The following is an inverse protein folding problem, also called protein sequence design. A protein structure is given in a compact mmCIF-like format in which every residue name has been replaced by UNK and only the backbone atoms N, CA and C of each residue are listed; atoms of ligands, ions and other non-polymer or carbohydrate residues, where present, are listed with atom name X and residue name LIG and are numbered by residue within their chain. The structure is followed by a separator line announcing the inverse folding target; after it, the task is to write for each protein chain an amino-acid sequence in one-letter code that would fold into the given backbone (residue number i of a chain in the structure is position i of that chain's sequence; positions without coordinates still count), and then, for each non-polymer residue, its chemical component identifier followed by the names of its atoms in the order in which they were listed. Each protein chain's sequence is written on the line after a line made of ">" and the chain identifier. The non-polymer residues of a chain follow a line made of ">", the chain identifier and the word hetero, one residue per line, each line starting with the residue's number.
data_IF_726946170975
#
_entry.id   IF_726946170975
#
_cell.length_a   1.000
_cell.length_b   1.000
_cell.length_c   1.000
_cell.angle_alpha   90.00
_cell.angle_beta   90.00
_cell.angle_gamma   90.00
#
_symmetry.space_group_name_H-M   'P 1'
#
loop_
_entity.id
_entity.type
_entity.pdbx_description
1 polymer ?
#
# COMPACT_ATOMS: atom_id res chain seq x y z
N UNK A 1 -13.98 -10.90 7.04
CA UNK A 1 -13.60 -10.10 5.66
C UNK A 1 -13.81 -8.65 6.30
N UNK A 2 -12.97 -8.03 5.58
CA UNK A 2 -12.91 -6.68 6.04
C UNK A 2 -13.64 -5.38 5.63
N UNK A 3 -13.69 -4.06 6.63
CA UNK A 3 -14.78 -3.09 6.14
C UNK A 3 -14.11 -2.66 4.48
N UNK A 4 -12.63 -2.59 4.19
CA UNK A 4 -12.56 -1.98 3.26
C UNK A 4 -11.21 -2.48 2.85
N UNK A 5 -10.61 -2.18 1.81
CA UNK A 5 -9.47 -2.60 1.04
C UNK A 5 -8.01 -2.69 1.73
N UNK A 6 -7.26 -3.63 1.77
CA UNK A 6 -5.95 -3.75 2.32
C UNK A 6 -4.77 -3.62 1.62
N UNK A 7 -3.66 -2.54 1.04
CA UNK A 7 -3.01 -3.11 0.60
C UNK A 7 -1.76 -3.34 1.67
N UNK A 8 -1.13 -4.28 1.74
CA UNK A 8 -0.13 -5.05 2.95
C UNK A 8 0.60 -4.26 2.01
N UNK A 9 1.82 -3.16 1.72
CA UNK A 9 2.98 -2.64 1.04
C UNK A 9 4.22 -2.68 1.79
N UNK A 10 5.41 -2.74 0.77
CA UNK A 10 6.81 -3.17 1.45
C UNK A 10 7.01 -4.58 2.22
N UNK A 11 6.52 -5.55 1.61
CA UNK A 11 6.80 -6.40 2.25
C UNK A 11 7.93 -7.34 2.05
N UNK A 12 8.44 -7.61 2.91
CA UNK A 12 10.24 -7.69 2.81
C UNK A 12 10.54 -9.00 3.60
N UNK A 13 9.68 -10.09 4.30
CA UNK A 13 9.48 -11.02 4.63
C UNK A 13 8.29 -11.86 4.54
N UNK A 14 8.73 -13.31 4.80
CA UNK A 14 7.66 -14.41 4.41
C UNK A 14 6.35 -14.28 5.72
N UNK A 15 7.40 -13.61 6.80
CA UNK A 15 6.14 -13.67 7.74
C UNK A 15 5.15 -12.59 7.69
N UNK A 16 5.80 -11.63 7.09
CA UNK A 16 4.44 -10.36 6.89
C UNK A 16 3.62 -10.78 6.20
N UNK A 17 4.64 -11.51 4.38
CA UNK A 17 3.29 -12.40 3.61
C UNK A 17 2.38 -12.76 4.21
N UNK A 18 2.51 -14.26 5.20
CA UNK A 18 1.40 -14.86 5.76
C UNK A 18 0.69 -13.93 6.79
N UNK A 19 0.80 -13.38 7.36
CA UNK A 19 0.36 -13.23 8.29
C UNK A 19 -0.51 -12.14 7.80
N UNK A 20 -0.85 -10.77 6.46
CA UNK A 20 -1.41 -10.31 5.67
C UNK A 20 -2.07 -11.29 4.80
N UNK A 21 -1.51 -12.01 4.47
CA UNK A 21 -2.05 -13.64 3.54
C UNK A 21 -3.32 -13.82 4.77
N UNK A 22 -3.06 -14.22 5.58
CA UNK A 22 -4.24 -14.74 6.77
C UNK A 22 -5.67 -13.78 7.03
N UNK A 23 -4.95 -12.55 6.98
CA UNK A 23 -5.83 -11.42 7.50
C UNK A 23 -6.76 -11.80 6.03
N UNK A 24 -6.35 -12.02 5.04
CA UNK A 24 -7.27 -12.12 3.49
C UNK A 24 -7.27 -10.59 2.57
N UNK A 25 -5.82 -9.89 2.99
CA UNK A 25 -5.68 -8.51 2.70
C UNK A 25 -5.54 -8.59 1.01
N UNK A 26 -6.46 -7.48 0.12
CA UNK A 26 -6.67 -7.46 -1.09
C UNK A 26 -5.70 -7.89 -1.98
N UNK A 27 -4.17 -6.71 -1.44
CA UNK A 27 -3.25 -6.48 -2.25
C UNK A 27 -1.40 -6.73 -1.60
N UNK A 28 -0.76 -7.11 -2.26
CA UNK A 28 0.78 -7.42 -1.42
C UNK A 28 1.35 -6.81 -2.04
N UNK A 29 2.29 -5.99 -1.93
CA UNK A 29 2.96 -4.96 -2.20
C UNK A 29 4.77 -5.27 -2.14
N UNK A 30 5.10 -5.55 -2.96
CA UNK A 30 7.35 -5.97 -2.98
C UNK A 30 7.79 -4.79 -3.64
N UNK A 31 8.21 -4.24 -2.34
CA UNK A 31 9.26 -2.90 -3.07
C UNK A 31 10.89 -3.80 -3.63
N UNK A 32 11.20 -3.43 -5.12
CA UNK A 32 11.85 -4.34 -5.45
C UNK A 32 13.47 -3.67 -6.03
N UNK A 33 13.40 -2.47 -5.05
CA UNK A 33 14.80 -2.01 -4.68
C UNK A 33 15.03 -2.66 -3.44
N UNK A 34 14.21 -3.39 -2.58
CA UNK A 34 14.43 -3.79 -1.21
C UNK A 34 14.57 -5.20 -0.95
N UNK A 35 13.38 -6.23 -2.08
CA UNK A 35 13.57 -7.38 -2.48
C UNK A 35 14.13 -8.07 -3.80
N UNK A 36 14.98 -8.77 -4.03
CA UNK A 36 15.28 -9.12 -5.34
C UNK A 36 13.75 -9.75 -5.68
N UNK A 37 13.91 -10.45 -7.47
CA UNK A 37 12.64 -10.91 -8.02
C UNK A 37 13.06 -12.46 -7.50
N UNK A 38 13.86 -13.12 -7.21
CA UNK A 38 13.81 -14.54 -6.73
C UNK A 38 13.11 -14.42 -5.60
N UNK A 39 13.28 -13.37 -4.20
CA UNK A 39 12.70 -13.00 -3.00
C UNK A 39 10.92 -12.89 -3.37
N UNK A 40 10.81 -11.71 -3.91
CA UNK A 40 9.32 -11.49 -4.81
C UNK A 40 8.65 -13.09 -4.79
N UNK A 41 9.07 -13.46 -5.68
CA UNK A 41 8.57 -14.62 -6.29
C UNK A 41 8.64 -15.77 -5.17
N UNK A 42 9.53 -15.99 -4.46
CA UNK A 42 9.36 -17.29 -3.89
C UNK A 42 8.39 -16.97 -2.48
N UNK A 43 7.93 -15.44 -2.14
CA UNK A 43 7.12 -15.08 -1.04
C UNK A 43 5.31 -15.54 -1.55
N UNK A 44 5.43 -14.68 -3.00
CA UNK A 44 4.19 -15.08 -3.80
C UNK A 44 3.69 -16.53 -3.74
N UNK A 45 4.55 -17.63 -4.08
CA UNK A 45 4.43 -18.93 -4.09
C UNK A 45 4.22 -19.69 -2.77
N UNK A 46 4.09 -18.68 -1.78
CA UNK A 46 3.67 -19.20 -0.77
C UNK A 46 2.39 -19.11 0.42
N UNK A 47 1.94 -18.00 -0.41
CA UNK A 47 1.00 -16.94 -0.48
C UNK A 47 -0.56 -17.31 -1.34
N UNK A 48 -1.31 -17.23 -0.73
CA UNK A 48 -2.81 -17.36 -1.73
C UNK A 48 -3.84 -15.75 -1.37
N UNK A 49 -4.74 -15.40 -2.48
CA UNK A 49 -5.83 -14.88 -2.14
C UNK A 49 -5.31 -13.19 -2.68
N UNK A 50 -3.76 -12.40 -2.19
CA UNK A 50 -3.80 -10.95 -2.87
C UNK A 50 -3.61 -10.77 -4.04
N UNK A 51 -4.28 -9.94 -5.14
CA UNK A 51 -3.11 -9.34 -6.06
C UNK A 51 -1.76 -9.10 -5.86
N UNK A 52 -0.63 -9.22 -6.66
CA UNK A 52 0.62 -8.99 -6.49
C UNK A 52 0.99 -7.33 -7.26
N UNK A 53 1.48 -6.50 -6.55
CA UNK A 53 1.81 -5.00 -6.65
C UNK A 53 3.51 -4.75 -6.66
N UNK A 54 3.95 -4.62 -7.11
CA UNK A 54 5.64 -4.18 -7.69
C UNK A 54 5.70 -3.01 -7.31
N UNK A 55 6.61 -2.65 -6.45
CA UNK A 55 6.49 -1.42 -5.70
C UNK A 55 7.98 -0.53 -6.85
N UNK A 56 7.68 0.32 -7.47
CA UNK A 56 9.17 1.51 -8.28
C UNK A 56 9.27 2.89 -7.56
N UNK A 57 10.74 3.05 -7.95
CA UNK A 57 10.82 4.65 -7.78
C UNK A 57 11.31 5.27 -8.73
N UNK A 58 11.80 6.45 -8.69
CA UNK A 58 12.07 7.36 -9.89
C UNK A 58 13.69 7.13 -10.26
N UNK A 59 14.70 6.40 -9.00
CA UNK A 59 15.35 5.73 -10.22
C UNK A 59 15.72 4.71 -10.97
N UNK A 60 14.08 3.89 -11.21
CA UNK A 60 14.19 2.25 -12.03
C UNK A 60 13.62 2.90 -13.32
N UNK A 61 13.96 2.48 -14.66
CA UNK A 61 13.94 2.91 -15.75
C UNK A 61 12.36 2.61 -16.32
N UNK A 62 11.94 2.88 -17.69
CA UNK A 62 10.32 2.23 -17.88
C UNK A 62 10.91 0.64 -17.83
N UNK A 63 11.80 0.39 -19.22
CA UNK A 63 12.17 -0.16 -19.09
C UNK A 63 12.16 -1.80 -18.42
N UNK A 64 13.06 -1.46 -17.12
CA UNK A 64 13.72 -2.07 -15.93
C UNK A 64 12.04 -2.39 -15.56
N UNK A 65 11.22 -1.55 -15.43
CA UNK A 65 10.05 -1.82 -14.25
C UNK A 65 9.03 -2.83 -15.35
N UNK A 66 9.11 -1.98 -16.66
CA UNK A 66 7.94 -3.23 -17.35
C UNK A 66 8.85 -5.16 -17.68
N UNK A 67 9.92 -4.81 -17.85
CA UNK A 67 10.56 -6.01 -17.75
C UNK A 67 10.18 -6.88 -16.66
N UNK A 68 10.58 -6.20 -15.48
CA UNK A 68 9.94 -6.86 -13.78
C UNK A 68 9.05 -7.29 -13.82
N UNK A 69 7.93 -6.72 -14.20
CA UNK A 69 6.28 -6.76 -14.66
C UNK A 69 5.97 -7.75 -15.18
N UNK A 70 6.19 -8.20 -16.31
CA UNK A 70 6.25 -9.15 -16.98
C UNK A 70 6.81 -10.63 -16.36
N UNK A 71 8.42 -10.60 -15.47
CA UNK A 71 9.15 -12.01 -15.37
C UNK A 71 8.30 -12.24 -14.04
N UNK A 72 7.57 -11.00 -12.89
CA UNK A 72 7.04 -11.31 -11.75
C UNK A 72 5.27 -11.74 -12.18
N UNK A 73 5.17 -11.48 -13.12
CA UNK A 73 3.61 -11.73 -13.12
C UNK A 73 2.46 -10.62 -12.33
N UNK A 74 3.52 -9.64 -12.20
CA UNK A 74 2.28 -8.21 -11.18
C UNK A 74 0.92 -8.69 -12.09
N UNK A 75 0.26 -7.97 -10.99
CA UNK A 75 -1.04 -7.47 -11.17
C UNK A 75 -1.33 -6.17 -11.29
N UNK A 76 -0.45 -5.38 -10.48
CA UNK A 76 -0.56 -3.99 -10.14
C UNK A 76 1.05 -3.32 -10.22
N UNK A 77 1.21 -1.88 -10.85
CA UNK A 77 2.52 -1.36 -10.52
C UNK A 77 2.25 -0.32 -9.49
N UNK A 78 3.01 0.12 -8.53
CA UNK A 78 2.90 0.95 -7.66
C UNK A 78 4.23 2.44 -7.62
N UNK A 79 4.19 3.09 -8.29
CA UNK A 79 5.47 4.31 -8.85
C UNK A 79 5.30 5.31 -7.15
N UNK A 80 6.39 5.50 -7.14
CA UNK A 80 6.66 7.28 -5.81
C UNK A 80 5.97 8.63 -6.78
N UNK A 81 6.05 9.34 -6.25
CA UNK A 81 5.83 10.88 -6.59
C UNK A 81 6.67 11.12 -7.64
N UNK A 82 7.91 10.98 -7.88
CA UNK A 82 8.95 11.27 -8.32
C UNK A 82 8.98 10.48 -10.15
N UNK A 83 7.92 9.67 -10.07
CA UNK A 83 7.98 9.17 -11.36
C UNK A 83 7.73 9.95 -12.86
N UNK A 84 7.71 10.04 -14.00
CA UNK A 84 7.34 10.68 -14.85
C UNK A 84 5.96 10.13 -14.81
N UNK A 85 5.18 11.60 -15.13
CA UNK A 85 3.40 11.50 -15.10
C UNK A 85 3.11 10.86 -16.46
N UNK A 86 3.98 11.06 -17.60
CA UNK A 86 3.62 10.45 -19.12
C UNK A 86 3.63 8.92 -18.93
N UNK A 87 4.50 8.24 -18.09
CA UNK A 87 4.76 6.79 -17.98
C UNK A 87 3.22 6.08 -18.10
N UNK A 88 3.26 5.31 -18.78
CA UNK A 88 2.14 4.25 -19.31
C UNK A 88 1.93 2.71 -19.13
N UNK A 89 2.08 2.17 -18.33
CA UNK A 89 2.27 0.51 -18.20
C UNK A 89 1.17 -0.46 -18.87
N UNK A 90 1.22 -1.53 -19.13
CA UNK A 90 0.38 -2.71 -19.61
C UNK A 90 -0.80 -2.85 -18.33
N UNK A 91 -0.15 -2.23 -16.59
CA UNK A 91 -0.68 -3.21 -15.57
C UNK A 91 -1.75 -1.41 -15.23
N UNK A 92 -2.53 -1.78 -13.96
CA UNK A 92 -3.07 -0.54 -13.69
C UNK A 92 -1.61 -0.06 -13.08
N UNK A 93 -1.91 1.40 -12.81
CA UNK A 93 -0.52 1.92 -11.90
C UNK A 93 -1.17 2.27 -10.72
N UNK A 94 -0.83 2.75 -9.45
CA UNK A 94 -1.15 3.26 -8.36
C UNK A 94 0.26 4.59 -8.36
N UNK A 95 -0.46 5.57 -8.23
CA UNK A 95 0.70 6.61 -7.97
C UNK A 95 0.37 7.13 -6.24
N UNK A 96 1.87 6.55 -5.56
CA UNK A 96 2.16 7.24 -3.90
C UNK A 96 2.30 9.12 -4.26
N UNK A 97 1.75 10.12 -3.63
CA UNK A 97 1.72 11.11 -3.61
C UNK A 97 1.36 11.72 -2.11
N UNK A 98 2.22 12.96 -2.20
CA UNK A 98 2.80 13.16 -0.42
C UNK A 98 1.42 14.23 -0.27
N UNK A 99 0.92 13.82 0.55
CA UNK A 99 -0.69 14.86 0.54
C UNK A 99 -0.38 16.66 0.60
N UNK A 100 0.27 16.82 1.56
CA UNK A 100 1.15 18.45 1.69
C UNK A 100 1.33 18.80 0.12
N UNK A 101 1.54 18.37 -0.82
CA UNK A 101 2.46 18.87 -2.16
C UNK A 101 0.82 18.88 -3.29
N UNK A 102 0.02 18.12 -2.81
CA UNK A 102 -1.43 18.45 -3.84
C UNK A 102 -1.80 16.63 -4.57
N UNK A 103 -2.08 16.83 -5.69
CA UNK A 103 -2.65 16.18 -6.51
C UNK A 103 -2.39 16.32 -7.91
N UNK A 104 -2.13 15.71 -9.01
CA UNK A 104 -1.84 16.37 -10.04
C UNK A 104 -3.03 16.03 -10.87
N UNK A 105 -4.06 14.91 -10.72
CA UNK A 105 -5.26 15.36 -11.16
C UNK A 105 -6.15 14.33 -10.68
N UNK A 106 -7.33 13.38 -11.30
CA UNK A 106 -7.79 12.26 -11.38
C UNK A 106 -7.25 10.77 -11.38
N UNK A 107 -7.21 10.17 -10.34
CA UNK A 107 -6.68 8.93 -10.73
C UNK A 107 -6.40 7.91 -9.30
N UNK A 108 -5.61 7.29 -9.51
CA UNK A 108 -5.61 5.71 -8.25
C UNK A 108 -4.65 6.42 -7.70
N UNK A 109 -4.57 6.52 -6.42
CA UNK A 109 -3.29 6.97 -5.53
C UNK A 109 -3.59 6.52 -4.03
N UNK A 110 -2.39 6.33 -3.65
CA UNK A 110 -1.81 6.19 -2.39
C UNK A 110 -1.43 7.70 -1.74
N UNK A 111 -2.20 7.76 -1.07
CA UNK A 111 -2.18 9.49 0.35
C UNK A 111 -1.40 9.25 1.29
N UNK A 112 -0.06 9.82 1.45
CA UNK A 112 0.92 10.02 2.55
C UNK A 112 0.94 10.90 2.62
N UNK A 113 0.91 11.17 4.18
CA UNK A 113 1.55 12.34 4.94
C UNK A 113 2.87 12.15 5.25
N UNK A 114 3.99 13.18 4.68
CA UNK A 114 5.11 13.41 5.47
C UNK A 114 5.77 14.39 6.40
N UNK A 115 4.58 15.18 6.99
CA UNK A 115 4.04 15.85 8.09
C UNK A 115 4.81 15.32 9.26
N UNK A 116 5.49 15.51 10.33
CA UNK A 116 5.86 15.12 11.43
C UNK A 116 4.72 15.57 12.53
N UNK A 117 3.69 16.60 12.35
CA UNK A 117 2.90 17.42 12.97
C UNK A 117 1.55 16.72 12.35
N UNK A 118 1.57 15.91 11.29
CA UNK A 118 -0.15 15.23 10.62
C UNK A 118 -1.02 15.03 12.12
N UNK A 119 -2.00 15.75 11.55
CA UNK A 119 -3.38 15.66 12.52
C UNK A 119 -4.43 15.08 11.75
N UNK A 120 -4.89 14.40 11.70
CA UNK A 120 -6.14 13.68 11.16
C UNK A 120 -7.56 14.59 10.78
N UNK A 121 -7.93 14.97 11.48
CA UNK A 121 -8.79 15.82 12.24
C UNK A 121 -8.98 17.33 11.14
N UNK A 122 -7.39 18.00 11.02
CA UNK A 122 -7.15 18.83 9.97
C UNK A 122 -6.79 18.59 9.18
N UNK A 123 -6.69 17.50 8.44
CA UNK A 123 -6.38 17.04 6.91
C UNK A 123 -7.46 16.24 6.84
N UNK A 124 -8.57 15.90 7.48
CA UNK A 124 -9.75 15.56 6.98
C UNK A 124 -10.46 15.71 6.00
N UNK A 125 -11.34 16.83 6.33
CA UNK A 125 -12.03 17.60 4.34
C UNK A 125 -10.87 17.42 3.52
N UNK A 126 -9.53 17.51 3.51
CA UNK A 126 -8.87 17.77 2.22
C UNK A 126 -8.86 16.09 1.86
N UNK A 127 -8.81 14.93 3.04
CA UNK A 127 -8.32 13.85 2.05
C UNK A 127 -9.46 13.38 1.66
N UNK A 128 -10.66 13.58 2.33
CA UNK A 128 -12.36 13.65 1.70
C UNK A 128 -12.25 13.83 -0.03
N UNK A 129 -12.43 15.58 0.18
CA UNK A 129 -12.23 15.99 -1.17
C UNK A 129 -11.15 15.58 -2.26
N UNK A 130 -9.89 15.17 -1.80
CA UNK A 130 -9.36 14.39 -2.55
C UNK A 130 -10.10 12.64 -3.26
N UNK A 131 -10.40 12.00 -2.18
CA UNK A 131 -11.00 10.65 -2.43
C UNK A 131 -12.49 10.82 -2.91
N UNK A 132 -12.88 11.61 -2.96
CA UNK A 132 -14.44 12.30 -3.80
C UNK A 132 -14.19 12.09 -5.10
N UNK A 133 -13.07 12.67 -5.85
CA UNK A 133 -12.99 12.84 -7.15
C UNK A 133 -11.51 11.83 -7.84
N UNK A 134 -10.81 10.85 -7.13
CA UNK A 134 -9.84 9.51 -7.12
C UNK A 134 -10.18 8.42 -6.07
N UNK A 135 -9.43 7.64 -7.00
CA UNK A 135 -9.63 6.56 -6.46
C UNK A 135 -8.39 6.32 -5.53
N UNK A 136 -8.64 6.70 -3.74
CA UNK A 136 -7.42 6.55 -3.12
C UNK A 136 -7.64 5.53 -1.78
N UNK A 137 -6.14 4.93 -1.66
CA UNK A 137 -5.76 4.53 -0.75
C UNK A 137 -5.02 5.00 0.40
N UNK A 138 -5.31 5.21 1.55
CA UNK A 138 -4.81 6.44 3.06
C UNK A 138 -3.67 5.34 3.55
N UNK A 139 -2.17 5.95 3.04
CA UNK A 139 -0.94 5.92 3.72
C UNK A 139 -0.64 6.49 5.03
N UNK A 140 -1.63 6.28 6.43
CA UNK A 140 -1.28 7.30 7.58
C UNK A 140 -0.95 6.95 8.55
N UNK A 141 -0.19 7.47 9.15
CA UNK A 141 -0.09 6.92 10.32
C UNK A 141 -0.68 7.43 11.89
N UNK A 142 -1.75 6.83 11.89
CA UNK A 142 -2.92 7.60 12.64
C UNK A 142 -3.36 6.33 13.84
N UNK A 143 -3.77 6.58 15.29
CA UNK A 143 -3.89 5.64 16.37
C UNK A 143 -5.19 4.70 15.84
N UNK A 144 -5.05 3.42 16.04
CA UNK A 144 -5.53 2.10 15.40
C UNK A 144 -7.09 2.07 15.53
N UNK A 145 -7.85 3.34 16.57
CA UNK A 145 -9.31 3.37 16.93
C UNK A 145 -9.87 4.60 16.02
N UNK A 146 -8.66 5.73 15.02
CA UNK A 146 -9.20 6.68 14.38
C UNK A 146 -9.64 6.18 12.88
N UNK A 147 -9.31 4.79 12.49
CA UNK A 147 -9.64 4.11 11.63
C UNK A 147 -11.05 4.22 10.90
N UNK A 148 -11.65 3.38 12.10
CA UNK A 148 -13.19 3.68 12.02
C UNK A 148 -13.66 4.80 11.29
N UNK A 149 -13.35 5.99 12.62
CA UNK A 149 -13.78 7.35 12.07
C UNK A 149 -13.14 7.89 10.11
N UNK A 150 -12.20 7.71 10.29
CA UNK A 150 -11.70 8.03 8.71
C UNK A 150 -12.27 7.80 7.84
N UNK A 151 -12.45 5.92 7.97
CA UNK A 151 -13.20 5.47 6.57
C UNK A 151 -14.67 5.62 6.89
N UNK A 152 -15.60 5.88 7.52
CA UNK A 152 -16.46 6.18 7.43
C UNK A 152 -16.96 8.01 7.34
N UNK A 153 -15.89 8.86 7.63
CA UNK A 153 -15.82 9.84 6.82
C UNK A 153 -15.16 10.31 5.20
N UNK A 154 -14.22 9.87 5.39
CA UNK A 154 -13.96 9.87 3.95
C UNK A 154 -14.22 9.06 2.93
N UNK A 155 -14.35 7.74 3.17
CA UNK A 155 -14.84 6.53 2.54
C UNK A 155 -13.62 6.49 1.19
N UNK A 156 -12.86 6.29 1.73
CA UNK A 156 -11.58 5.79 0.56
C UNK A 156 -11.94 4.61 0.02
N UNK A 157 -11.14 4.41 -1.15
CA UNK A 157 -11.16 2.76 -1.41
C UNK A 157 -10.51 1.81 -0.87
N UNK A 158 -9.44 2.10 0.02
CA UNK A 158 -8.68 1.07 1.25
C UNK A 158 -7.78 2.15 2.02
N UNK A 159 -6.98 1.19 2.23
CA UNK A 159 -5.77 1.78 3.56
C UNK A 159 -4.47 0.79 2.89
N UNK A 160 -3.67 1.22 3.11
CA UNK A 160 -2.00 1.14 3.54
C UNK A 160 -1.70 0.44 5.01
N UNK A 161 -1.15 -0.85 4.51
CA UNK A 161 -0.62 -1.30 6.14
C UNK A 161 1.13 -2.04 5.89
N UNK A 162 2.18 -0.96 6.41
CA UNK A 162 3.55 -1.29 5.84
C UNK A 162 4.38 -2.93 6.50
N UNK A 163 4.68 -3.73 5.75
CA UNK A 163 5.19 -4.57 6.42
C UNK A 163 6.55 -4.13 7.04
N UNK A 164 7.28 -4.78 8.18
CA UNK A 164 8.63 -4.42 9.10
C UNK A 164 9.13 -5.09 9.15
N UNK A 165 10.33 -4.75 9.76
CA UNK A 165 11.60 -5.57 9.99
C UNK A 165 11.41 -6.89 10.99
N UNK A 166 11.51 -7.91 10.87
CA UNK A 166 11.92 -8.70 12.04
C UNK A 166 13.19 -8.97 13.05
N UNK A 167 11.95 -9.22 14.71
CA UNK A 167 13.20 -9.37 15.56
C UNK A 167 14.48 -10.63 15.18
N UNK A 168 13.96 -11.29 14.52
CA UNK A 168 14.56 -12.65 14.01
C UNK A 168 13.66 -13.71 13.19
N UNK A 169 14.71 -14.24 12.11
CA UNK A 169 13.66 -15.12 11.28
C UNK A 169 12.34 -15.67 11.47
N UNK A 170 11.08 -15.18 11.11
CA UNK A 170 9.96 -15.94 11.15
C UNK A 170 9.51 -15.64 12.91
N UNK A 171 9.83 -14.04 13.50
CA UNK A 171 9.65 -13.94 14.91
C UNK A 171 9.35 -12.13 14.45
N UNK A 172 8.37 -11.80 14.94
CA UNK A 172 7.92 -10.13 14.49
C UNK A 172 6.94 -10.08 15.68
N UNK A 173 6.42 -8.64 16.30
CA UNK A 173 5.39 -8.36 16.92
C UNK A 173 4.75 -7.97 15.84
N UNK A 174 3.19 -8.46 16.19
CA UNK A 174 1.81 -7.97 15.14
C UNK A 174 0.83 -6.65 16.44
N UNK A 175 1.67 -6.83 17.31
CA UNK A 175 0.23 -6.13 18.28
C UNK A 175 -0.45 -5.14 17.56
N UNK A 176 0.27 -3.85 17.02
CA UNK A 176 -0.10 -2.61 16.38
C UNK A 176 -0.93 -3.10 15.08
N UNK A 177 -0.64 -3.68 14.63
CA UNK A 177 -1.16 -4.24 13.19
C UNK A 177 -2.18 -5.01 13.74
N UNK A 178 -2.18 -6.17 15.10
CA UNK A 178 -3.47 -6.93 15.35
C UNK A 178 -4.42 -5.46 15.73
N UNK A 179 -4.21 -4.45 16.54
CA UNK A 179 -5.12 -3.52 17.30
C UNK A 179 -6.08 -2.97 15.57
N UNK A 180 -5.10 -2.42 14.18
CA UNK A 180 -6.09 -2.20 13.38
C UNK A 180 -6.40 -3.38 12.61
N UNK A 181 -6.00 -4.10 12.79
CA UNK A 181 -7.02 -5.48 11.39
C UNK A 181 -8.22 -5.51 12.21
N UNK A 182 -8.48 -5.73 13.76
CA UNK A 182 -9.42 -6.36 14.42
C UNK A 182 -10.59 -5.11 14.03
N UNK A 183 -10.11 -3.40 14.01
CA UNK A 183 -10.87 -2.55 13.75
C UNK A 183 -11.64 -2.50 12.21
N UNK A 184 -10.42 -3.51 11.11
CA UNK A 184 -11.10 -3.66 10.34
C UNK A 184 -12.14 -4.77 10.03
N UNK A 185 -12.48 -5.73 10.93
CA UNK A 185 -12.96 -6.97 10.64
C UNK A 185 -14.64 -6.40 10.92
N UNK A 186 -15.03 -6.79 9.68
CA UNK A 186 -16.46 -7.64 9.62
C UNK A 186 -17.17 -8.40 10.58
N UNK A 187 -18.23 -7.85 11.97
CA UNK A 187 -18.44 -8.53 13.01
C UNK A 187 -19.51 -9.90 12.49
#
# INVERSE_FOLDING_TARGET
>A
MLKTKVIASSVSNLTDARYFAAWGVDFMGFDLNVVSIPQANAFKNWISGPEIIGEFSSVDSFDQISSASEEIGLDYIQLDPLCPADWVFDKPTIREIILENGIPGPGTYILRSENPAFDLENEMDRIKEICAASTCYLDLNIAPDEYEHVLTTVKPEGIVLRGGEEDKVGFKSFDELDEIMEVLEID
#
